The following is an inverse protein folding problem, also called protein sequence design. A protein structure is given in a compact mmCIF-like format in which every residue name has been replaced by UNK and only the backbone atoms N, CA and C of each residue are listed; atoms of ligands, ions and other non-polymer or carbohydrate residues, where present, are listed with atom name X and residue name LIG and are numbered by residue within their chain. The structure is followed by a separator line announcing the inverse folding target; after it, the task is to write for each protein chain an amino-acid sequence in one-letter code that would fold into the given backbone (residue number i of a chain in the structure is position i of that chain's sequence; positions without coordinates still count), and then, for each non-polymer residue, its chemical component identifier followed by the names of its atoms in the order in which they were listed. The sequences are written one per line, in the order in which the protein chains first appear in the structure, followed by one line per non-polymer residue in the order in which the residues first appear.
data_IF_050221734007
#
_entry.id   IF_050221734007
#
_cell.length_a   1.000
_cell.length_b   1.000
_cell.length_c   1.000
_cell.angle_alpha   90.00
_cell.angle_beta   90.00
_cell.angle_gamma   90.00
#
_symmetry.space_group_name_H-M   'P 1'
#
loop_
_entity.id
_entity.type
_entity.pdbx_description
1 polymer ?
#
# COMPACT_ATOMS: atom_id res chain seq x y z
N UNK A 1 15.46 -28.23 11.36
CA UNK A 1 14.59 -27.49 10.18
C UNK A 1 13.28 -27.69 10.44
N UNK A 2 12.50 -26.69 10.46
CA UNK A 2 10.75 -27.06 9.98
C UNK A 2 10.13 -27.52 9.09
N UNK A 3 8.95 -27.90 8.99
CA UNK A 3 8.95 -28.82 8.11
C UNK A 3 7.85 -28.01 6.94
N UNK A 4 8.40 -28.23 5.70
CA UNK A 4 8.32 -28.13 4.40
C UNK A 4 6.69 -27.46 4.66
N UNK A 5 6.63 -25.85 4.80
CA UNK A 5 4.77 -25.30 4.22
C UNK A 5 4.61 -25.00 2.95
N UNK A 6 3.58 -24.60 3.10
CA UNK A 6 2.79 -23.88 1.84
C UNK A 6 2.59 -22.40 1.73
N UNK A 7 2.64 -21.47 1.27
CA UNK A 7 2.23 -20.05 1.90
C UNK A 7 1.66 -19.62 0.23
N UNK A 8 0.77 -18.58 0.68
CA UNK A 8 -0.16 -17.96 -0.16
C UNK A 8 0.11 -16.42 0.44
N UNK A 9 0.52 -15.90 -0.60
CA UNK A 9 1.05 -14.28 -0.50
C UNK A 9 -0.19 -13.05 -1.54
N UNK A 10 -1.44 -13.17 -1.47
CA UNK A 10 -2.42 -12.37 -2.34
C UNK A 10 -1.77 -10.99 -2.61
N UNK A 11 -2.10 -10.48 -3.73
CA UNK A 11 -1.82 -8.90 -4.37
C UNK A 11 -2.69 -8.51 -4.51
N UNK A 12 -3.10 -7.44 -3.74
CA UNK A 12 -4.61 -6.73 -4.35
C UNK A 12 -3.51 -5.36 -5.39
N UNK A 13 -3.06 -4.85 -5.26
CA UNK A 13 -2.63 -3.21 -5.98
C UNK A 13 -0.64 -3.67 -6.40
N UNK A 14 -0.88 -4.30 -7.61
CA UNK A 14 0.72 -4.94 -8.27
C UNK A 14 1.87 -3.63 -8.35
N UNK A 15 1.10 -1.95 -8.48
CA UNK A 15 1.99 -1.39 -8.28
C UNK A 15 3.03 -0.95 -7.17
N UNK A 16 2.07 -1.20 -5.58
CA UNK A 16 2.04 -1.10 -4.55
C UNK A 16 3.03 -2.35 -3.40
N UNK A 17 2.63 -3.23 -4.09
CA UNK A 17 2.97 -4.98 -3.50
C UNK A 17 3.26 -5.76 -4.08
N UNK A 18 3.91 -5.76 -5.20
CA UNK A 18 4.48 -7.05 -5.79
C UNK A 18 5.84 -7.31 -5.72
N UNK A 19 6.59 -5.97 -5.59
CA UNK A 19 8.24 -5.94 -5.45
C UNK A 19 8.32 -6.88 -4.27
N UNK A 20 7.58 -6.10 -2.85
CA UNK A 20 7.91 -6.41 -1.65
C UNK A 20 7.02 -7.88 -1.18
N UNK A 21 6.05 -8.11 -2.12
CA UNK A 21 6.00 -9.26 -2.06
C UNK A 21 6.70 -10.36 -2.18
N UNK A 22 7.29 -9.92 -3.22
CA UNK A 22 8.57 -11.10 -3.75
C UNK A 22 9.86 -11.07 -3.04
N UNK A 23 10.08 -10.37 -2.41
CA UNK A 23 11.03 -9.96 -1.08
C UNK A 23 10.65 -10.84 -0.13
N UNK A 24 9.27 -11.00 0.64
CA UNK A 24 9.10 -12.16 1.48
C UNK A 24 8.86 -13.13 1.01
N UNK A 25 8.76 -13.72 -0.34
CA UNK A 25 8.44 -15.04 -0.92
C UNK A 25 9.73 -15.43 -0.96
N UNK A 26 10.79 -14.56 -1.28
CA UNK A 26 12.04 -15.00 -0.96
C UNK A 26 13.30 -15.31 -0.01
N UNK A 27 12.09 -14.82 1.35
CA UNK A 27 12.86 -15.23 3.05
C UNK A 27 12.42 -16.16 3.11
N UNK A 28 10.74 -16.62 2.93
CA UNK A 28 10.37 -18.03 3.48
C UNK A 28 10.76 -18.94 2.25
N UNK A 29 10.95 -19.10 1.23
CA UNK A 29 11.59 -19.80 0.14
C UNK A 29 13.41 -20.33 0.47
N UNK A 30 13.60 -19.19 0.78
CA UNK A 30 14.84 -19.43 1.30
C UNK A 30 15.08 -20.28 2.76
N UNK A 31 13.78 -20.51 3.72
CA UNK A 31 13.64 -21.47 4.69
C UNK A 31 13.04 -22.84 3.99
N UNK A 32 13.08 -22.94 2.77
CA UNK A 32 13.10 -24.21 2.17
C UNK A 32 11.29 -24.29 1.88
N UNK A 33 10.30 -23.38 1.72
CA UNK A 33 9.08 -22.83 1.90
C UNK A 33 8.96 -23.16 0.39
N UNK A 34 7.49 -23.56 0.13
CA UNK A 34 7.27 -23.16 -1.14
C UNK A 34 6.19 -21.81 -1.11
N UNK A 35 5.83 -20.92 -2.38
CA UNK A 35 5.39 -19.43 -1.74
C UNK A 35 4.88 -19.41 -2.96
N UNK A 36 2.87 -19.56 -3.30
CA UNK A 36 2.39 -18.82 -4.22
C UNK A 36 2.34 -17.68 -3.90
N UNK A 37 2.45 -16.74 -5.13
CA UNK A 37 2.35 -15.30 -5.05
C UNK A 37 1.22 -14.99 -6.58
N UNK A 38 0.09 -13.72 -6.16
CA UNK A 38 -0.56 -13.07 -7.57
C UNK A 38 -1.73 -12.24 -6.76
N UNK A 39 -2.94 -12.24 -7.59
CA UNK A 39 -3.88 -11.23 -7.97
C UNK A 39 -5.12 -12.36 -6.71
N UNK A 40 -5.20 -11.42 -5.63
CA UNK A 40 -6.09 -12.17 -4.68
C UNK A 40 -7.37 -12.69 -4.85
N UNK A 41 -7.87 -12.78 -6.25
CA UNK A 41 -9.37 -13.11 -6.80
C UNK A 41 -8.05 -14.85 -7.29
N UNK A 42 -6.95 -15.27 -7.26
CA UNK A 42 -7.37 -16.53 -7.50
C UNK A 42 -7.30 -17.36 -6.67
N UNK A 43 -6.78 -17.14 -5.71
CA UNK A 43 -6.95 -18.18 -4.26
C UNK A 43 -8.86 -18.24 -4.24
N UNK A 44 -9.84 -17.28 -4.80
CA UNK A 44 -10.64 -17.65 -5.07
C UNK A 44 -11.32 -18.96 -5.46
N UNK A 45 -10.29 -18.92 -6.37
CA UNK A 45 -10.67 -20.45 -7.88
C UNK A 45 -9.87 -21.32 -7.22
N UNK A 46 -8.62 -21.32 -6.44
CA UNK A 46 -7.53 -22.50 -6.52
C UNK A 46 -7.64 -23.11 -5.08
N UNK A 47 -7.82 -22.11 -4.04
CA UNK A 47 -8.10 -22.43 -2.55
C UNK A 47 -8.68 -23.64 -2.54
N UNK A 48 -9.50 -24.35 -2.61
CA UNK A 48 -10.21 -25.36 -2.22
C UNK A 48 -9.15 -27.02 -2.97
N UNK A 49 -8.58 -26.51 -3.97
CA UNK A 49 -7.66 -27.84 -4.35
C UNK A 49 -6.38 -27.79 -3.96
N UNK A 50 -6.27 -26.74 -2.88
CA UNK A 50 -5.20 -26.97 -2.84
C UNK A 50 -4.82 -27.68 -0.93
N UNK A 51 -3.45 -27.63 -0.73
CA UNK A 51 -3.20 -28.16 0.63
C UNK A 51 -3.44 -27.04 1.47
N UNK A 52 -3.74 -27.61 2.76
CA UNK A 52 -3.51 -26.57 4.01
C UNK A 52 -2.36 -25.59 3.57
N UNK A 53 -2.50 -24.73 3.71
CA UNK A 53 -1.68 -23.36 3.86
C UNK A 53 -1.68 -22.22 4.31
N UNK A 54 -0.68 -21.41 4.38
CA UNK A 54 -0.78 -20.05 5.62
C UNK A 54 -0.92 -18.97 4.34
N UNK A 55 -1.76 -18.26 4.52
CA UNK A 55 -2.44 -17.25 3.87
C UNK A 55 -2.44 -15.68 5.12
N UNK A 56 -1.68 -15.23 3.90
CA UNK A 56 -1.47 -13.57 4.54
C UNK A 56 -2.33 -12.55 4.23
N UNK A 57 -3.51 -12.23 4.71
CA UNK A 57 -4.54 -11.67 4.57
C UNK A 57 -4.10 -10.08 3.75
N UNK A 58 -4.13 -9.04 3.11
CA UNK A 58 -4.01 -7.46 2.94
C UNK A 58 -4.80 -6.56 3.85
N UNK A 59 -5.78 -6.96 3.95
CA UNK A 59 -6.61 -6.03 4.85
C UNK A 59 -7.27 -6.92 6.21
N UNK A 60 -8.09 -6.27 7.25
CA UNK A 60 -9.03 -7.00 8.47
C UNK A 60 -10.41 -6.41 8.57
N UNK A 61 -10.52 -5.60 6.97
CA UNK A 61 -12.12 -5.08 7.04
C UNK A 61 -13.04 -5.87 6.88
N UNK A 62 -14.68 -5.63 6.92
CA UNK A 62 -15.58 -6.44 7.23
C UNK A 62 -15.59 -7.44 6.04
N UNK A 63 -15.60 -6.91 4.94
CA UNK A 63 -15.71 -7.10 4.07
C UNK A 63 -14.87 -8.51 3.25
N UNK A 64 -13.98 -8.80 3.79
CA UNK A 64 -13.33 -10.10 3.79
C UNK A 64 -13.58 -11.28 4.96
N UNK A 65 -14.28 -10.84 5.65
CA UNK A 65 -14.79 -11.87 6.97
C UNK A 65 -15.30 -13.19 6.47
N UNK A 66 -16.44 -13.24 5.92
CA UNK A 66 -16.67 -14.17 5.18
C UNK A 66 -15.54 -15.02 4.46
N UNK A 67 -14.95 -14.39 3.40
CA UNK A 67 -13.74 -15.53 3.04
C UNK A 67 -12.96 -15.86 3.76
N UNK A 68 -12.14 -15.12 5.16
CA UNK A 68 -11.61 -15.87 5.88
C UNK A 68 -12.36 -16.37 6.78
N UNK A 69 -13.43 -16.58 7.07
CA UNK A 69 -14.00 -17.75 7.65
C UNK A 69 -13.86 -18.81 6.65
N UNK A 70 -14.21 -18.83 5.03
CA UNK A 70 -14.44 -20.55 4.71
C UNK A 70 -12.53 -20.62 4.02
N UNK A 71 -11.86 -19.71 4.34
CA UNK A 71 -10.53 -20.33 3.88
C UNK A 71 -10.02 -20.67 5.13
N UNK A 72 -10.39 -20.53 6.50
CA UNK A 72 -10.00 -21.31 7.50
C UNK A 72 -10.77 -22.75 7.63
N UNK A 73 -12.21 -22.61 7.20
CA UNK A 73 -12.94 -23.92 7.02
C UNK A 73 -12.09 -24.81 6.26
N UNK A 74 -11.73 -24.62 5.20
CA UNK A 74 -11.09 -25.63 4.49
C UNK A 74 -9.90 -26.23 5.14
N UNK A 75 -9.42 -25.62 6.32
CA UNK A 75 -7.79 -26.22 7.25
C UNK A 75 -6.84 -24.80 6.84
N UNK A 76 -6.91 -23.87 6.25
CA UNK A 76 -5.84 -22.72 5.87
C UNK A 76 -5.58 -22.26 7.46
N UNK A 77 -4.25 -21.82 7.52
CA UNK A 77 -4.28 -20.48 8.54
C UNK A 77 -4.16 -19.14 7.67
N UNK A 78 -5.08 -18.64 8.47
CA UNK A 78 -5.20 -17.44 7.95
C UNK A 78 -3.97 -16.07 9.41
N UNK A 79 -3.45 -15.26 8.53
CA UNK A 79 -2.38 -14.50 8.92
C UNK A 79 -3.01 -13.17 8.23
N UNK A 80 -2.96 -11.90 8.66
CA UNK A 80 -3.25 -10.93 8.25
C UNK A 80 -2.29 -9.53 8.69
N UNK A 81 -2.09 -8.72 7.59
CA UNK A 81 -1.44 -7.31 7.72
C UNK A 81 -2.41 -6.37 7.10
N UNK A 82 -2.93 -5.18 7.59
CA UNK A 82 -3.77 -3.91 6.83
C UNK A 82 -3.09 -3.40 6.26
N UNK A 83 -2.45 -2.94 4.92
CA UNK A 83 -2.18 -2.25 3.89
C UNK A 83 -2.48 -0.77 3.76
N UNK A 84 -3.68 -0.73 4.34
CA UNK A 84 -3.82 0.88 4.65
C UNK A 84 -3.56 0.84 6.00
N UNK A 85 -3.40 0.59 7.34
CA UNK A 85 -3.43 0.77 8.62
C UNK A 85 -2.21 1.95 9.08
N UNK A 86 -1.49 2.35 7.88
CA UNK A 86 -0.55 3.67 8.77
C UNK A 86 -0.71 4.76 8.52
N UNK A 87 -1.04 5.19 7.69
CA UNK A 87 -1.76 6.98 7.50
C UNK A 87 -3.29 6.54 7.67
N UNK A 88 -4.02 7.14 9.16
CA UNK A 88 -5.63 7.13 9.12
C UNK A 88 -5.71 8.64 9.71
N UNK A 89 -6.89 9.04 9.55
CA UNK A 89 -7.31 10.13 10.40
C UNK A 89 -7.64 10.34 11.57
N UNK A 90 -8.48 9.01 12.48
CA UNK A 90 -8.75 9.03 13.83
C UNK A 90 -8.75 7.69 13.89
N UNK A 91 -8.41 7.23 14.75
CA UNK A 91 -8.93 5.78 15.91
C UNK A 91 -10.02 5.35 14.92
N UNK A 92 -11.14 6.10 15.31
CA UNK A 92 -12.36 6.14 15.27
C UNK A 92 -13.03 5.84 13.97
N UNK A 93 -12.67 6.85 12.80
CA UNK A 93 -12.32 6.20 11.21
C UNK A 93 -11.54 5.16 10.94
N UNK A 94 -10.91 5.26 11.60
CA UNK A 94 -9.87 3.34 11.02
C UNK A 94 -10.56 2.19 11.71
N UNK A 95 -11.27 2.44 12.76
CA UNK A 95 -11.64 1.25 13.47
C UNK A 95 -13.33 1.25 12.73
N UNK A 96 -14.23 2.24 12.29
CA UNK A 96 -15.36 1.73 11.76
C UNK A 96 -15.11 1.56 10.10
N UNK A 97 -14.17 2.14 9.70
CA UNK A 97 -13.69 1.67 8.09
C UNK A 97 -12.85 0.32 7.49
N UNK A 98 -12.24 0.07 8.37
CA UNK A 98 -11.02 -0.88 8.54
C UNK A 98 -10.79 -2.15 9.24
N UNK A 99 -11.74 -1.76 10.39
CA UNK A 99 -11.89 -2.94 11.43
C UNK A 99 -13.34 -3.66 11.21
N UNK A 100 -12.72 -4.69 10.75
CA UNK A 100 -14.60 -5.57 10.72
C UNK A 100 -14.19 -6.10 12.19
N UNK A 101 -15.01 -5.90 13.32
CA UNK A 101 -14.94 -6.26 14.42
C UNK A 101 -14.66 -7.83 14.54
N UNK A 102 -15.84 -9.01 13.85
CA UNK A 102 -15.17 -10.27 13.59
C UNK A 102 -14.23 -10.53 12.62
N UNK A 103 -13.86 -10.02 11.96
CA UNK A 103 -12.67 -10.17 10.68
C UNK A 103 -11.75 -9.92 11.56
N UNK A 104 -11.31 -9.32 12.04
CA UNK A 104 -9.73 -9.24 12.67
C UNK A 104 -9.68 -10.57 14.06
N UNK A 105 -11.16 -11.05 14.09
CA UNK A 105 -10.72 -12.07 15.68
C UNK A 105 -10.42 -13.17 14.35
N UNK A 106 -10.78 -13.24 13.11
CA UNK A 106 -10.22 -14.77 12.40
C UNK A 106 -8.73 -15.21 12.03
N UNK A 107 -7.64 -14.21 11.90
CA UNK A 107 -6.50 -14.47 12.15
C UNK A 107 -5.88 -14.74 13.09
N UNK A 108 -5.30 -15.93 12.71
CA UNK A 108 -4.31 -16.96 14.18
C UNK A 108 -2.91 -15.70 14.42
N UNK A 109 -2.75 -14.52 13.22
CA UNK A 109 -1.72 -13.93 13.55
C UNK A 109 -1.66 -12.48 12.88
N UNK A 110 -1.44 -11.45 13.45
CA UNK A 110 -2.28 -10.04 12.70
C UNK A 110 -0.24 -9.40 12.68
N UNK A 111 -0.02 -8.63 11.84
CA UNK A 111 1.12 -8.18 11.28
C UNK A 111 0.84 -6.50 11.57
N UNK A 112 1.63 -5.99 12.66
CA UNK A 112 1.62 -4.57 13.09
C UNK A 112 2.29 -3.57 12.00
N UNK A 113 1.80 -2.58 11.61
CA UNK A 113 2.92 -1.64 10.81
C UNK A 113 3.90 -0.96 12.07
N UNK A 114 3.61 -0.73 12.98
CA UNK A 114 3.95 -0.50 14.39
C UNK A 114 3.62 -0.02 15.47
N UNK A 115 4.35 0.03 16.61
CA UNK A 115 3.14 -0.11 18.14
C UNK A 115 1.82 0.50 18.43
N UNK A 116 1.96 1.69 17.60
CA UNK A 116 0.23 2.68 17.60
C UNK A 116 -0.42 2.18 16.91
N UNK A 117 -0.46 1.49 15.57
CA UNK A 117 -1.15 0.20 15.14
C UNK A 117 -1.81 -0.93 15.96
N UNK A 118 -0.80 -1.47 16.55
CA UNK A 118 -0.46 -2.63 17.38
C UNK A 118 -1.80 -2.30 18.88
N UNK A 119 -1.36 -0.92 19.36
CA UNK A 119 -2.42 -1.06 20.26
C UNK A 119 -3.86 -0.71 20.16
N UNK A 120 -4.35 -0.10 18.71
CA UNK A 120 -5.56 0.17 18.07
C UNK A 120 -6.23 -1.14 17.98
N UNK A 121 -5.39 -1.98 17.39
CA UNK A 121 -5.97 -3.65 17.17
C UNK A 121 -6.14 -4.22 18.57
N UNK A 122 -5.09 -4.39 19.46
CA UNK A 122 -5.29 -4.72 21.06
C UNK A 122 -6.26 -4.29 21.78
N UNK A 123 -6.67 -3.22 21.65
CA UNK A 123 -8.06 -2.46 22.14
C UNK A 123 -9.22 -3.09 21.28
N UNK A 124 -9.19 -3.21 20.03
CA UNK A 124 -10.44 -3.73 19.82
C UNK A 124 -10.55 -5.26 20.04
N UNK A 125 -9.49 -5.90 20.14
CA UNK A 125 -9.77 -7.36 20.41
C UNK A 125 -9.58 -7.75 22.06
N UNK A 126 -9.25 -7.34 22.91
CA UNK A 126 -9.17 -7.15 23.98
C UNK A 126 -8.34 -8.00 24.80
N UNK A 127 -6.90 -8.56 23.76
CA UNK A 127 -6.18 -9.56 23.95
C UNK A 127 -4.65 -8.80 22.91
N UNK A 128 -3.60 -8.83 23.03
CA UNK A 128 -2.72 -8.66 22.25
C UNK A 128 -1.84 -9.77 21.85
N UNK A 129 -2.01 -11.16 22.44
CA UNK A 129 -1.13 -11.98 21.48
C UNK A 129 -0.57 -12.43 20.85
N UNK A 130 -1.28 -12.12 19.60
CA UNK A 130 -1.20 -12.49 18.15
C UNK A 130 -1.16 -11.55 17.43
N UNK A 131 -1.10 -10.85 17.96
CA UNK A 131 -0.41 -9.05 16.96
C UNK A 131 1.18 -9.19 17.83
N UNK A 132 1.34 -9.06 16.26
CA UNK A 132 3.26 -9.03 16.04
C UNK A 132 3.63 -7.33 15.14
N UNK A 133 4.50 -6.94 16.33
CA UNK A 133 5.20 -5.54 15.58
C UNK A 133 6.12 -5.95 14.63
N UNK A 134 5.76 -5.76 13.54
CA UNK A 134 6.76 -6.80 11.93
C UNK A 134 7.11 -5.60 11.20
N UNK A 135 6.59 -4.33 10.84
CA UNK A 135 6.33 -3.84 10.35
C UNK A 135 5.74 -3.74 8.91
N UNK A 136 5.96 -3.41 7.68
CA UNK A 136 5.49 -3.44 6.73
C UNK A 136 6.33 -4.27 5.46
N UNK A 137 6.30 -5.37 4.90
CA UNK A 137 7.68 -5.53 3.67
C UNK A 137 7.59 -3.98 2.54
N UNK A 138 6.93 -3.64 2.58
CA UNK A 138 7.13 -2.15 1.55
C UNK A 138 8.34 -1.33 1.48
N UNK A 139 8.26 -1.19 2.88
CA UNK A 139 9.56 -0.02 3.92
C UNK A 139 10.68 -1.21 3.47
N UNK A 140 10.71 -2.05 3.71
CA UNK A 140 11.94 -2.87 3.61
C UNK A 140 12.88 -2.51 1.74
N UNK A 141 12.10 -2.10 1.17
CA UNK A 141 12.39 -2.10 -0.11
C UNK A 141 12.78 -0.13 -0.41
N UNK A 142 12.53 0.86 1.12
CA UNK A 142 13.29 1.99 1.25
C UNK A 142 14.30 1.95 1.67
N UNK A 143 15.16 0.86 2.44
CA UNK A 143 15.87 0.86 2.82
C UNK A 143 17.24 0.75 1.62
N UNK A 144 18.77 0.64 2.30
CA UNK A 144 19.59 0.30 1.72
C UNK A 144 20.24 -0.99 2.13
N UNK A 145 20.36 -2.02 1.25
CA UNK A 145 20.93 -1.86 -0.01
C UNK A 145 19.37 -1.93 -1.03
N UNK A 146 18.05 -2.62 -0.60
CA UNK A 146 17.36 -2.73 -1.04
C UNK A 146 16.53 -1.72 -2.42
N UNK A 147 16.69 -0.51 -1.84
CA UNK A 147 15.93 1.05 -2.91
C UNK A 147 16.55 0.59 -3.72
N UNK A 148 18.12 0.33 -4.49
CA UNK A 148 19.10 0.36 -4.93
C UNK A 148 17.93 -0.30 -6.74
N UNK A 149 17.11 -1.21 -6.47
CA UNK A 149 16.28 -2.06 -7.37
C UNK A 149 15.48 -1.05 -7.85
N UNK A 150 15.73 0.08 -7.84
CA UNK A 150 14.72 1.76 -7.88
C UNK A 150 15.54 2.87 -8.88
N UNK A 151 16.74 2.80 -8.62
CA UNK A 151 17.65 3.60 -9.11
C UNK A 151 17.71 3.71 -11.06
N UNK A 152 17.46 2.77 -11.64
CA UNK A 152 17.84 2.89 -12.86
C UNK A 152 16.33 3.62 -13.25
N UNK A 153 14.99 3.41 -12.45
CA UNK A 153 13.78 4.60 -13.10
C UNK A 153 13.80 5.66 -12.57
N UNK A 154 14.12 5.80 -11.32
CA UNK A 154 14.59 7.23 -10.58
C UNK A 154 15.44 8.05 -11.63
N UNK A 155 16.48 7.39 -11.66
CA UNK A 155 17.34 8.29 -12.71
C UNK A 155 16.87 8.24 -14.42
N UNK A 156 15.97 7.57 -14.98
CA UNK A 156 14.82 7.80 -16.37
C UNK A 156 14.19 8.76 -15.97
N UNK A 157 13.63 9.00 -14.45
CA UNK A 157 12.72 10.30 -14.56
C UNK A 157 13.01 11.10 -14.43
N UNK A 158 14.68 11.78 -13.73
CA UNK A 158 15.59 12.64 -13.60
C UNK A 158 16.03 13.24 -15.24
N UNK A 159 15.90 12.33 -15.70
CA UNK A 159 16.40 12.40 -17.37
C UNK A 159 15.69 13.13 -18.16
N UNK A 160 14.60 12.70 -18.07
CA UNK A 160 13.22 12.84 -18.61
C UNK A 160 12.73 14.38 -18.29
N UNK A 161 12.77 14.69 -16.76
CA UNK A 161 12.12 15.81 -16.47
C UNK A 161 13.09 16.64 -15.74
N UNK A 162 14.05 16.43 -15.62
CA UNK A 162 15.19 17.04 -14.84
C UNK A 162 15.29 17.17 -13.59
N UNK A 163 15.49 18.52 -13.03
CA UNK A 163 14.99 18.39 -11.19
C UNK A 163 13.36 18.81 -11.21
N UNK A 164 12.89 17.72 -10.50
CA UNK A 164 11.69 17.74 -10.84
C UNK A 164 11.32 17.89 -8.51
N UNK A 165 9.92 18.57 -8.88
CA UNK A 165 9.44 18.49 -7.42
C UNK A 165 7.83 17.40 -7.73
N UNK A 166 8.10 16.58 -6.44
CA UNK A 166 6.77 15.66 -7.08
C UNK A 166 5.40 15.91 -6.10
N UNK A 167 4.56 16.35 -6.73
CA UNK A 167 3.54 16.20 -6.06
C UNK A 167 2.04 15.20 -5.92
N UNK A 168 2.16 14.57 -5.04
CA UNK A 168 1.47 13.19 -5.18
C UNK A 168 0.05 13.36 -4.70
N UNK A 169 -1.02 13.60 -5.18
CA UNK A 169 -2.84 14.12 -5.10
C UNK A 169 -3.22 12.85 -4.45
N UNK A 170 -4.13 13.16 -2.87
CA UNK A 170 -4.90 12.57 -2.71
C UNK A 170 -6.53 12.77 -2.27
N UNK A 171 -6.68 13.38 -3.58
CA UNK A 171 -8.39 14.52 -3.63
C UNK A 171 -9.56 13.37 -4.09
N UNK A 172 -8.81 12.23 -4.40
CA UNK A 172 -10.14 11.08 -5.07
C UNK A 172 -11.67 10.86 -4.14
N UNK A 173 -11.42 11.33 -3.27
CA UNK A 173 -12.48 11.49 -1.96
C UNK A 173 -13.84 12.30 -2.82
N UNK A 174 -13.14 13.54 -3.13
CA UNK A 174 -13.91 14.73 -3.69
C UNK A 174 -13.71 15.03 -5.27
N UNK A 175 -12.62 14.22 -5.71
CA UNK A 175 -12.12 14.42 -7.20
C UNK A 175 -12.71 13.06 -7.67
N UNK A 176 -13.22 12.26 -7.43
CA UNK A 176 -13.20 10.77 -7.92
C UNK A 176 -13.13 10.98 -9.60
N UNK A 177 -12.75 9.66 -10.59
CA UNK A 177 -12.62 9.85 -12.06
C UNK A 177 -14.10 9.37 -12.39
N UNK A 178 -14.75 8.57 -11.51
CA UNK A 178 -16.12 7.61 -11.54
C UNK A 178 -17.04 8.80 -10.74
N UNK A 179 -17.85 9.35 -11.24
CA UNK A 179 -18.72 10.25 -10.16
C UNK A 179 -19.46 8.91 -9.40
N UNK A 180 -19.86 7.60 -9.82
CA UNK A 180 -20.47 7.13 -8.38
C UNK A 180 -19.89 6.91 -7.59
N UNK A 181 -18.64 6.54 -7.88
CA UNK A 181 -17.60 6.08 -6.77
C UNK A 181 -16.90 6.79 -5.67
N UNK A 182 -17.64 8.53 -5.72
CA UNK A 182 -17.30 9.55 -5.33
C UNK A 182 -17.72 9.37 -3.26
N UNK A 183 -17.08 9.42 -2.84
CA UNK A 183 -17.40 9.22 -0.96
C UNK A 183 -17.38 10.00 -0.15
N UNK A 184 -16.89 11.41 -0.78
CA UNK A 184 -17.22 12.60 -0.60
C UNK A 184 -17.88 13.84 -1.15
N UNK A 185 -18.69 13.53 -1.69
CA UNK A 185 -19.54 14.17 -2.42
C UNK A 185 -19.88 15.57 -1.89
N UNK A 186 -20.13 17.08 -2.90
CA UNK A 186 -20.97 18.18 -2.10
C UNK A 186 -21.94 17.95 -1.54
N UNK A 187 -21.87 18.36 -0.01
CA UNK A 187 -23.19 18.58 1.02
C UNK A 187 -23.93 18.94 0.25
N UNK A 188 -23.71 20.38 -0.49
CA UNK A 188 -25.73 21.07 -0.93
C UNK A 188 -25.78 19.94 -2.68
N UNK A 189 -24.83 19.17 -3.00
CA UNK A 189 -25.84 18.25 -3.66
C UNK A 189 -26.41 17.22 -3.50
N UNK A 190 -25.96 16.54 -1.92
CA UNK A 190 -26.37 15.76 -1.26
C UNK A 190 -28.16 16.21 -0.75
N UNK A 191 -27.96 16.84 0.39
CA UNK A 191 -29.05 17.95 0.50
C UNK A 191 -29.87 17.91 -0.73
N UNK A 192 -29.64 18.47 -1.91
CA UNK A 192 -30.58 18.72 -3.15
C UNK A 192 -30.97 17.36 -3.64
N UNK A 193 -30.74 16.28 -3.45
CA UNK A 193 -31.06 15.15 -3.46
C UNK A 193 -30.49 14.52 -5.24
N UNK A 194 -29.34 15.36 -5.42
CA UNK A 194 -28.63 15.44 -6.81
C UNK A 194 -27.47 14.39 -6.81
N UNK A 195 -26.82 13.55 -5.54
CA UNK A 195 -26.12 12.73 -5.00
C UNK A 195 -26.69 11.97 -3.98
N UNK A 196 -26.84 10.67 -4.33
CA UNK A 196 -27.20 9.44 -3.04
C UNK A 196 -26.24 9.36 -1.93
N UNK A 197 -27.07 9.32 -0.43
CA UNK A 197 -25.92 10.10 0.79
C UNK A 197 -24.93 8.19 0.34
N UNK A 198 -23.34 8.86 0.61
CA UNK A 198 -22.62 7.60 0.56
C UNK A 198 -22.65 6.97 1.69
N UNK A 199 -22.47 5.25 1.66
CA UNK A 199 -21.64 4.69 3.15
C UNK A 199 -20.94 5.90 3.81
N UNK A 200 -20.53 5.93 5.04
CA UNK A 200 -19.91 6.24 5.96
C UNK A 200 -19.30 8.03 5.78
N UNK A 201 -20.64 8.70 4.91
CA UNK A 201 -20.34 9.80 4.48
C UNK A 201 -20.32 10.63 5.38
N UNK A 202 -19.43 11.48 5.46
CA UNK A 202 -19.13 13.12 6.63
C UNK A 202 -19.34 14.57 5.57
N UNK A 203 -20.02 15.22 5.78
CA UNK A 203 -20.85 16.39 5.09
C UNK A 203 -19.68 17.41 5.52
N UNK A 204 -18.47 17.19 6.97
CA UNK A 204 -17.82 18.37 7.64
C UNK A 204 -16.83 17.52 6.62
N UNK A 205 -16.69 16.62 6.45
CA UNK A 205 -15.20 15.85 5.91
C UNK A 205 -15.45 16.44 4.64
N UNK A 206 -16.10 16.43 3.77
CA UNK A 206 -16.69 16.57 2.27
C UNK A 206 -15.89 17.95 2.68
N UNK A 207 -16.96 18.81 3.06
CA UNK A 207 -16.47 20.55 3.18
C UNK A 207 -15.07 20.71 3.39
N UNK A 208 -14.73 20.14 4.85
CA UNK A 208 -13.03 20.12 4.67
C UNK A 208 -12.30 19.83 3.26
N UNK A 209 -12.68 18.85 2.48
CA UNK A 209 -11.45 18.23 1.70
C UNK A 209 -11.77 18.97 0.14
N UNK A 210 -13.14 19.51 0.16
CA UNK A 210 -12.94 20.33 -1.19
C UNK A 210 -12.82 21.53 -0.89
N UNK A 211 -12.81 22.19 0.27
CA UNK A 211 -11.97 23.67 0.37
C UNK A 211 -10.27 23.21 0.11
N UNK A 212 -10.10 22.72 0.42
CA UNK A 212 -8.43 21.94 0.74
C UNK A 212 -8.27 21.62 -0.69
N UNK A 213 -9.23 21.01 -1.47
CA UNK A 213 -8.88 20.49 -3.20
C UNK A 213 -8.86 22.12 -4.22
N UNK A 214 -9.71 23.13 -3.43
CA UNK A 214 -9.55 24.59 -4.14
C UNK A 214 -8.41 25.13 -3.87
N UNK A 215 -8.04 25.07 -2.59
CA UNK A 215 -6.55 25.77 -2.25
C UNK A 215 -5.24 25.58 -2.97
N UNK A 216 -5.50 24.12 -3.49
CA UNK A 216 -4.36 22.93 -3.93
C UNK A 216 -4.60 23.70 -5.56
N UNK A 217 -5.75 23.77 -6.30
CA UNK A 217 -5.57 24.18 -7.55
C UNK A 217 -4.97 25.56 -7.44
N UNK A 218 -5.59 26.47 -7.10
CA UNK A 218 -4.24 28.05 -7.13
C UNK A 218 -3.14 27.48 -6.51
N UNK A 219 -2.68 27.09 -5.71
CA UNK A 219 -1.13 27.40 -4.64
C UNK A 219 -0.23 26.66 -5.63
N UNK A 220 -0.59 25.64 -6.50
CA UNK A 220 0.24 24.67 -7.23
C UNK A 220 1.01 25.53 -8.28
N UNK A 221 -0.29 26.23 -9.62
CA UNK A 221 0.09 27.10 -10.07
C UNK A 221 0.65 28.08 -10.32
N UNK A 222 0.46 28.50 -8.75
CA UNK A 222 0.94 29.87 -8.26
C UNK A 222 3.01 29.68 -7.95
N UNK A 223 2.97 28.27 -7.52
CA UNK A 223 4.13 27.73 -6.62
C UNK A 223 5.16 27.32 -8.46
N UNK A 224 4.39 27.07 -8.93
CA UNK A 224 5.34 26.25 -10.10
C UNK A 224 5.51 27.51 -10.86
N UNK A 225 4.92 28.46 -11.10
CA UNK A 225 5.29 29.68 -11.88
C UNK A 225 6.54 30.57 -11.15
N UNK A 226 6.27 30.82 -9.84
CA UNK A 226 7.63 31.36 -8.95
C UNK A 226 8.70 30.24 -9.01
N UNK A 227 8.67 29.35 -9.51
CA UNK A 227 10.21 28.35 -9.24
C UNK A 227 10.59 28.01 -10.84
N UNK A 228 10.34 28.45 -11.84
CA UNK A 228 10.59 27.75 -13.45
C UNK A 228 11.42 27.30 -13.49
N UNK A 229 13.01 27.01 -12.57
CA UNK A 229 13.86 25.98 -12.93
C UNK A 229 13.77 24.73 -12.61
N UNK A 230 12.66 24.88 -11.96
CA UNK A 230 12.15 23.03 -11.08
C UNK A 230 10.73 22.43 -12.46
N UNK A 231 11.00 21.58 -12.76
CA UNK A 231 9.40 20.70 -12.98
C UNK A 231 8.46 20.35 -11.83
N UNK A 232 7.25 20.81 -12.28
CA UNK A 232 6.13 20.12 -10.87
C UNK A 232 5.90 18.99 -11.57
N UNK A 233 6.16 17.35 -10.77
CA UNK A 233 5.17 16.76 -11.46
C UNK A 233 4.07 16.43 -10.77
N UNK A 234 2.63 16.36 -11.05
CA UNK A 234 1.34 15.74 -10.46
C UNK A 234 1.33 14.97 -10.54
N UNK A 235 0.81 14.37 -9.36
CA UNK A 235 0.51 12.31 -9.66
C UNK A 235 -0.90 11.96 -8.86
N UNK A 236 -1.51 12.05 -9.54
CA UNK A 236 -3.14 11.99 -8.78
C UNK A 236 -2.80 10.94 -8.78
N UNK A 237 -4.23 10.41 -7.36
CA UNK A 237 -3.91 8.74 -7.43
C UNK A 237 -5.29 8.51 -8.38
N UNK A 238 -4.61 7.15 -8.57
CA UNK A 238 -5.20 6.53 -9.73
C UNK A 238 -7.09 6.25 -10.03
N UNK A 239 -7.68 6.47 -8.84
CA UNK A 239 -9.00 6.58 -8.71
C UNK A 239 -9.77 8.55 -8.72
N UNK A 240 -8.15 9.25 -9.30
CA UNK A 240 -8.64 10.72 -9.14
C UNK A 240 -8.58 10.88 -10.51
N UNK A 241 -9.94 12.23 -10.91
CA UNK A 241 -9.86 12.71 -11.75
C UNK A 241 -9.10 13.82 -12.53
N UNK A 242 -8.00 13.24 -13.20
CA UNK A 242 -6.63 14.47 -13.75
C UNK A 242 -6.93 15.63 -14.30
N UNK A 243 -8.39 15.88 -14.57
CA UNK A 243 -8.62 17.03 -15.45
C UNK A 243 -8.81 18.44 -15.29
N UNK A 244 -9.31 18.11 -13.68
CA UNK A 244 -8.98 19.28 -12.71
C UNK A 244 -7.24 20.25 -12.91
N UNK A 245 -6.15 19.04 -12.69
CA UNK A 245 -5.20 19.31 -11.99
C UNK A 245 -4.52 19.66 -13.88
N UNK A 246 -4.85 19.08 -14.79
CA UNK A 246 -4.46 19.45 -15.90
C UNK A 246 -4.83 20.75 -16.43
N UNK A 247 -6.21 21.15 -16.33
CA UNK A 247 -6.67 22.76 -16.55
C UNK A 247 -6.47 23.45 -15.60
N UNK A 248 -5.96 23.40 -14.62
CA UNK A 248 -5.09 24.14 -13.17
C UNK A 248 -3.74 24.59 -13.97
N UNK A 249 -2.99 23.62 -14.77
CA UNK A 249 -1.80 23.40 -15.13
C UNK A 249 -1.30 23.74 -16.64
N UNK A 250 -1.86 23.57 -17.11
CA UNK A 250 -2.11 23.99 -19.14
C UNK A 250 -1.34 24.92 -19.45
N UNK A 251 -1.23 26.23 -18.94
CA UNK A 251 -0.54 27.28 -19.68
C UNK A 251 0.82 27.33 -18.78
N UNK A 252 1.81 25.95 -17.91
CA UNK A 252 2.37 26.00 -17.50
C UNK A 252 3.70 25.12 -17.80
N UNK A 253 4.63 25.50 -18.74
CA UNK A 253 5.55 24.31 -19.27
C UNK A 253 6.20 23.81 -18.54
N UNK A 254 6.37 24.02 -17.17
CA UNK A 254 7.13 23.54 -16.00
C UNK A 254 6.05 22.55 -15.40
N UNK A 255 5.22 22.33 -15.79
CA UNK A 255 4.01 21.37 -15.52
C UNK A 255 3.61 20.11 -16.00
N UNK A 256 3.72 18.77 -15.12
CA UNK A 256 3.43 17.76 -16.01
C UNK A 256 2.18 16.98 -14.89
N UNK A 257 0.95 16.90 -15.03
CA UNK A 257 0.10 15.65 -14.37
C UNK A 257 0.34 14.64 -15.59
N UNK A 258 0.31 13.69 -14.44
CA UNK A 258 0.64 11.76 -14.84
C UNK A 258 0.49 11.12 -14.02
N UNK A 259 0.03 9.60 -14.66
CA UNK A 259 0.20 8.37 -13.63
C UNK A 259 0.54 7.62 -14.10
N UNK A 260 1.76 7.49 -14.04
CA UNK A 260 2.68 6.14 -14.07
C UNK A 260 3.36 5.49 -13.45
N UNK A 261 3.72 4.33 -13.51
CA UNK A 261 4.85 3.47 -12.59
C UNK A 261 4.15 3.19 -11.01
N UNK A 262 5.01 2.70 -10.45
CA UNK A 262 5.31 2.45 -8.68
C UNK A 262 5.56 4.10 -8.16
N UNK A 263 5.33 4.57 -6.74
CA UNK A 263 5.48 5.73 -6.55
C UNK A 263 7.17 5.74 -6.08
N UNK A 264 7.86 4.99 -5.70
CA UNK A 264 8.89 4.76 -5.03
C UNK A 264 10.02 5.55 -5.64
N UNK A 265 10.43 4.77 -7.51
CA UNK A 265 10.97 5.76 -8.22
C UNK A 265 10.85 6.87 -8.83
N UNK A 266 9.74 7.72 -8.64
CA UNK A 266 9.29 8.88 -8.59
C UNK A 266 9.50 9.91 -7.34
N UNK A 267 9.55 9.24 -6.36
CA UNK A 267 9.95 9.65 -4.59
C UNK A 267 11.73 10.15 -5.06
N UNK A 268 12.52 8.71 -5.43
CA UNK A 268 13.92 8.74 -5.32
C UNK A 268 14.50 9.45 -6.68
N UNK A 269 13.63 9.93 -7.69
CA UNK A 269 14.37 10.77 -8.37
C UNK A 269 13.68 12.34 -8.05
N UNK A 270 13.01 12.68 -7.21
CA UNK A 270 12.55 14.05 -6.81
C UNK A 270 13.12 14.62 -6.13
N UNK A 271 13.62 16.15 -5.94
CA UNK A 271 14.41 16.82 -5.20
C UNK A 271 13.54 17.12 -3.65
N UNK A 272 12.19 17.16 -4.05
CA UNK A 272 11.42 17.21 -2.62
C UNK A 272 10.19 16.48 -2.85
N UNK A 273 9.39 16.15 -2.33
CA UNK A 273 7.57 16.31 -2.02
C UNK A 273 7.07 16.69 -1.43
N UNK A 274 5.97 17.27 -2.12
CA UNK A 274 4.77 17.97 -1.99
C UNK A 274 3.54 16.95 -1.53
N UNK A 275 2.55 17.07 -0.65
CA UNK A 275 1.78 16.24 -0.32
C UNK A 275 0.28 17.06 0.64
N UNK A 276 -0.40 16.30 -0.06
CA UNK A 276 -1.69 16.64 1.45
C UNK A 276 -1.95 15.17 1.82
N UNK A 277 -1.71 14.95 3.25
CA UNK A 277 -1.71 14.02 3.91
C UNK A 277 -1.78 12.40 3.70
N UNK A 278 -0.62 11.99 2.67
CA UNK A 278 -0.82 10.71 2.12
C UNK A 278 0.19 9.45 2.74
N UNK A 279 0.29 8.62 2.61
CA UNK A 279 1.29 7.24 2.59
C UNK A 279 2.94 7.80 2.24
N UNK A 280 2.92 8.45 1.06
CA UNK A 280 4.09 9.10 0.33
C UNK A 280 4.48 9.90 0.84
N UNK A 281 4.68 11.02 1.86
CA UNK A 281 5.14 11.63 2.92
C UNK A 281 6.03 10.48 4.13
N UNK A 282 5.23 9.57 4.43
CA UNK A 282 5.92 8.93 4.99
C UNK A 282 7.01 8.06 4.38
N UNK A 283 6.60 7.68 3.28
CA UNK A 283 7.88 6.86 2.33
C UNK A 283 9.19 7.76 1.79
N UNK A 284 8.56 9.04 1.62
CA UNK A 284 9.65 10.17 1.26
C UNK A 284 10.58 10.60 2.39
N UNK A 285 9.76 10.86 3.54
CA UNK A 285 10.51 10.86 4.77
C UNK A 285 11.61 9.87 4.93
N UNK A 286 11.40 8.79 5.14
CA UNK A 286 12.00 7.43 4.98
C UNK A 286 13.67 7.41 4.26
N UNK A 287 13.16 7.68 3.30
CA UNK A 287 13.87 7.73 2.02
C UNK A 287 15.38 9.20 1.98
N UNK A 288 14.87 9.94 2.97
CA UNK A 288 14.90 10.89 3.46
C UNK A 288 15.05 12.11 2.45
N UNK A 289 13.82 12.18 1.60
CA UNK A 289 13.69 13.94 0.64
C UNK A 289 13.08 14.50 1.21
N UNK A 290 13.13 15.90 1.24
CA UNK A 290 12.46 16.46 2.01
C UNK A 290 10.88 16.71 1.47
N UNK A 291 10.28 16.97 2.48
CA UNK A 291 8.93 16.58 2.52
C UNK A 291 7.88 18.07 2.90
N UNK A 292 6.73 18.54 1.94
CA UNK A 292 6.09 19.93 2.44
C UNK A 292 4.84 19.40 2.56
N UNK A 293 4.07 19.54 3.37
CA UNK A 293 2.77 19.90 3.32
C UNK A 293 1.82 21.30 3.51
N UNK A 294 1.70 21.28 2.31
CA UNK A 294 1.04 22.36 2.44
C UNK A 294 -0.43 22.58 2.80
N UNK A 295 -0.68 23.09 4.43
CA UNK A 295 -2.16 23.16 4.92
C UNK A 295 -2.58 24.82 5.33
N UNK A 296 -3.75 24.92 4.56
CA UNK A 296 -4.45 26.73 4.27
C UNK A 296 -5.02 26.54 5.65
N UNK A 297 -6.17 25.35 5.94
CA UNK A 297 -7.13 24.89 6.82
C UNK A 297 -6.41 24.11 7.95
N UNK A 298 -6.58 24.15 8.95
CA UNK A 298 -6.29 22.75 10.23
C UNK A 298 -7.38 22.82 10.24
N UNK A 299 -7.71 21.35 10.57
CA UNK A 299 -8.81 20.63 11.04
C UNK A 299 -8.28 19.16 11.78
N UNK A 300 -8.11 18.93 12.82
CA UNK A 300 -7.21 18.75 14.02
C UNK A 300 -7.88 16.99 13.78
N UNK A 301 -9.35 16.70 14.00
CA UNK A 301 -9.99 15.92 14.15
C UNK A 301 -9.84 14.66 12.31
N UNK A 302 -9.84 15.91 11.49
CA UNK A 302 -9.53 15.67 9.90
C UNK A 302 -8.72 15.16 9.47
N UNK A 303 -7.92 15.68 10.13
CA UNK A 303 -6.22 15.85 9.81
C UNK A 303 -5.42 14.41 9.77
N UNK A 304 -4.82 13.83 9.06
CA UNK A 304 -3.85 12.32 9.14
C UNK A 304 -2.27 13.00 9.67
N UNK A 305 -2.21 12.84 10.82
CA UNK A 305 -1.68 13.33 11.94
C UNK A 305 0.05 13.28 11.02
N UNK A 306 0.44 11.67 11.31
CA UNK A 306 1.66 11.21 10.76
C UNK A 306 2.29 12.28 9.66
N UNK A 307 1.37 11.66 8.66
CA UNK A 307 2.51 12.50 7.32
C UNK A 307 2.38 13.96 7.72
N UNK A 308 1.73 14.75 8.33
CA UNK A 308 2.05 16.04 8.54
C UNK A 308 3.22 16.46 9.44
N UNK A 309 2.87 15.62 10.61
CA UNK A 309 4.01 16.10 11.81
C UNK A 309 5.14 15.76 11.03
N UNK A 310 5.37 14.72 9.94
CA UNK A 310 6.79 14.12 9.52
C UNK A 310 7.73 15.57 8.48
N UNK A 311 6.33 16.50 8.15
CA UNK A 311 6.36 17.09 7.03
C UNK A 311 6.96 18.86 7.50
N UNK A 312 7.78 19.50 7.01
CA UNK A 312 7.67 20.97 6.74
C UNK A 312 6.25 21.62 6.39
N UNK A 313 5.35 22.03 7.16
CA UNK A 313 4.12 22.63 7.26
C UNK A 313 4.04 24.41 6.56
N UNK A 314 3.41 24.61 5.49
CA UNK A 314 2.88 25.53 5.02
C UNK A 314 1.57 25.90 4.84
N UNK A 315 1.31 27.07 5.64
CA UNK A 315 -0.13 27.63 5.94
C UNK A 315 -0.50 28.78 4.62
N UNK A 316 0.28 29.31 3.71
CA UNK A 316 -0.12 30.09 2.67
C UNK A 316 1.71 30.24 1.65
N UNK A 317 0.60 29.87 0.06
CA UNK A 317 1.60 30.36 -0.65
C UNK A 317 2.92 30.58 -0.95
N UNK A 318 3.00 31.44 -0.09
CA UNK A 318 4.34 32.31 0.13
C UNK A 318 5.32 31.41 0.86
N UNK A 319 4.97 30.97 2.15
CA UNK A 319 5.27 30.14 3.34
C UNK A 319 6.01 28.90 2.34
N UNK A 320 5.11 28.40 1.69
CA UNK A 320 5.39 26.90 1.22
C UNK A 320 6.34 27.53 0.23
N UNK A 321 6.72 28.12 -0.92
CA UNK A 321 7.74 28.39 -0.98
C UNK A 321 8.98 28.67 -0.67
N UNK A 322 8.87 29.30 0.42
CA UNK A 322 9.98 30.19 1.10
C UNK A 322 10.40 28.20 1.92
N UNK A 323 9.50 27.59 2.23
CA UNK A 323 9.72 26.67 3.10
C UNK A 323 10.60 25.63 2.08
N UNK A 324 9.92 25.39 0.46
CA UNK A 324 10.43 24.46 -0.39
C UNK A 324 11.88 24.77 -1.18
N UNK A 325 11.71 26.45 -1.07
CA UNK A 325 13.38 27.06 -1.60
C UNK A 325 14.33 26.33 -0.75
N UNK A 326 13.89 26.56 0.51
CA UNK A 326 15.26 26.84 1.90
C UNK A 326 15.39 24.97 2.07
N UNK A 327 14.22 23.98 1.85
CA UNK A 327 14.51 22.45 1.97
C UNK A 327 15.79 21.99 0.87
N UNK A 328 15.38 22.63 -0.64
CA UNK A 328 16.32 22.52 -1.75
C UNK A 328 17.71 22.79 -1.52
N UNK A 329 17.78 23.87 -0.96
CA UNK A 329 19.31 24.44 -0.78
C UNK A 329 20.41 23.55 0.46
N UNK A 330 19.10 22.90 1.05
CA UNK A 330 20.01 22.18 2.31
C UNK A 330 20.52 21.01 1.65
N UNK A 331 20.10 20.27 0.59
CA UNK A 331 20.79 18.72 0.05
C UNK A 331 20.57 17.33 0.69
N UNK A 332 20.50 17.72 2.29
CA UNK A 332 20.04 16.58 2.72
C UNK A 332 19.08 16.82 4.19
N UNK A 333 18.08 15.94 4.33
CA UNK A 333 17.21 15.99 5.04
C UNK A 333 17.51 15.66 6.27
N UNK A 334 17.58 15.72 7.18
CA UNK A 334 17.32 15.24 9.04
C UNK A 334 16.18 14.99 9.12
N UNK A 335 15.54 13.73 9.76
CA UNK A 335 14.33 14.12 10.69
C UNK A 335 15.02 14.38 12.06
N UNK A 336 14.25 15.25 12.73
CA UNK A 336 14.69 15.90 14.31
C UNK A 336 14.38 14.74 15.18
N UNK A 337 15.08 14.98 16.56
CA UNK A 337 14.39 13.29 17.77
C UNK A 337 13.21 12.76 17.75
N UNK A 338 11.90 14.07 17.11
CA UNK A 338 10.42 14.23 17.66
C UNK A 338 10.20 13.29 16.61
N UNK A 339 10.39 13.90 15.53
CA UNK A 339 9.90 12.96 14.05
C UNK A 339 10.62 11.29 13.87
N UNK A 340 12.02 11.12 14.16
CA UNK A 340 12.36 9.85 14.74
C UNK A 340 11.68 9.02 15.31
N UNK A 341 11.31 9.47 16.45
CA UNK A 341 10.62 9.30 17.88
C UNK A 341 9.12 8.59 17.42
N UNK A 342 8.69 9.65 16.81
CA UNK A 342 7.06 9.70 15.97
C UNK A 342 6.95 8.55 14.74
N UNK A 343 8.06 8.67 14.20
CA UNK A 343 8.21 7.63 12.87
C UNK A 343 8.09 6.03 13.47
N UNK A 344 9.12 5.95 14.65
CA UNK A 344 9.15 4.38 15.19
C UNK A 344 7.95 4.31 15.93
N UNK A 345 7.49 4.83 15.98
CA UNK A 345 6.10 4.79 16.84
C UNK A 345 4.96 4.19 15.93
N UNK A 346 5.15 4.13 14.78
CA UNK A 346 3.93 4.06 13.67
C UNK A 346 4.93 3.17 12.89
N UNK A 347 6.08 2.93 12.69
CA UNK A 347 7.10 2.21 11.63
C UNK A 347 7.90 1.62 12.42
N UNK A 348 7.49 0.18 12.25
CA UNK A 348 9.04 -0.90 12.79
C UNK A 348 9.80 -1.51 11.69
N UNK A 349 10.86 -1.74 12.05
CA UNK A 349 11.96 -2.52 10.99
C UNK A 349 12.41 -1.34 10.16
N UNK A 350 12.61 -0.19 10.55
CA UNK A 350 13.60 0.30 9.71
C UNK A 350 14.74 0.75 9.60
N UNK A 351 15.26 -0.32 10.83
CA UNK A 351 16.66 -1.00 11.14
C UNK A 351 16.76 -2.15 11.61
N UNK A 352 18.25 -2.54 11.69
CA UNK A 352 17.71 -3.98 12.02
C UNK A 352 17.33 -5.57 10.89
N UNK A 353 16.81 -6.42 11.53
CA UNK A 353 15.84 -7.26 10.77
C UNK A 353 14.87 -6.75 9.91
N UNK A 354 14.79 -7.03 8.70
CA UNK A 354 13.75 -6.74 7.72
C UNK A 354 12.54 -7.30 8.23
N UNK A 355 11.02 -6.50 7.87
CA UNK A 355 9.36 -6.81 8.09
C UNK A 355 9.32 -8.43 7.20
N UNK A 356 10.35 -8.60 6.13
CA UNK A 356 10.21 -9.44 5.64
C UNK A 356 10.40 -10.70 6.14
N UNK A 357 11.50 -10.45 7.25
CA UNK A 357 12.34 -11.60 7.90
C UNK A 357 11.35 -11.51 9.25
N UNK A 358 10.98 -10.59 9.81
CA UNK A 358 10.06 -10.30 11.23
C UNK A 358 8.81 -11.29 10.69
N UNK A 359 8.35 -11.07 9.72
CA UNK A 359 6.44 -11.56 9.52
C UNK A 359 7.36 -13.44 8.85
N UNK A 360 8.25 -13.86 8.20
CA UNK A 360 8.65 -14.93 8.11
C UNK A 360 8.50 -15.86 8.97
N UNK A 361 9.14 -15.38 10.32
CA UNK A 361 9.40 -16.36 11.65
C UNK A 361 8.37 -16.42 12.14
N UNK A 362 7.71 -15.35 12.12
CA UNK A 362 5.92 -15.98 12.78
C UNK A 362 5.05 -16.49 11.96
N UNK A 363 5.29 -16.27 10.44
CA UNK A 363 4.11 -17.56 9.39
C UNK A 363 5.14 -18.78 9.74
N UNK A 364 6.76 -19.17 9.77
CA UNK A 364 6.50 -20.63 9.90
C UNK A 364 6.25 -21.10 11.36
N UNK A 365 5.68 -20.51 12.26
CA UNK A 365 5.50 -21.18 14.01
C UNK A 365 3.50 -21.25 13.90
N UNK A 366 3.12 -19.96 13.28
CA UNK A 366 1.64 -20.23 13.26
C UNK A 366 1.02 -21.59 13.21
N UNK A 367 0.23 -22.06 14.22
CA UNK A 367 -0.36 -23.21 14.10
C UNK A 367 -1.49 -23.37 13.27
N UNK A 368 -1.68 -24.58 12.05
CA UNK A 368 -2.99 -24.65 11.54
C UNK A 368 -4.46 -25.27 12.73
N UNK A 369 -5.25 -24.20 11.69
CA UNK A 369 -6.59 -24.46 12.55
C UNK A 369 -7.08 -26.23 12.84
N UNK A 370 -7.56 -26.79 13.95
CA UNK A 370 -7.89 -28.21 14.06
C UNK A 370 -9.64 -27.46 13.62
N UNK A 371 -10.02 -28.46 12.36
CA UNK A 371 -11.27 -28.15 11.92
C UNK A 371 -11.82 -29.42 11.61
N UNK A 372 -12.98 -29.88 11.98
CA UNK A 372 -13.41 -31.16 11.67
C UNK A 372 -13.71 -31.84 10.56
N UNK A 373 -13.07 -32.91 9.99
CA UNK A 373 -12.97 -33.67 8.45
C UNK A 373 -14.07 -33.11 7.85
N UNK A 374 -15.48 -33.26 7.90
CA UNK A 374 -16.63 -33.11 7.35
C UNK A 374 -17.01 -31.68 7.51
N UNK A 375 -16.37 -30.72 8.33
CA UNK A 375 -16.65 -29.31 7.89
C UNK A 375 -15.48 -29.04 6.88
N UNK A 376 -14.45 -29.29 6.72
CA UNK A 376 -13.38 -29.02 5.71
C UNK A 376 -14.08 -29.96 4.34
N UNK A 377 -14.49 -30.89 4.39
CA UNK A 377 -15.05 -31.73 2.85
C UNK A 377 -15.98 -30.54 2.43
N UNK A 378 -17.42 -30.45 3.67
CA UNK A 378 -18.45 -29.49 2.99
C UNK A 378 -17.91 -28.15 2.36
N UNK A 379 -16.72 -27.37 3.09
CA UNK A 379 -16.08 -26.06 2.47
C UNK A 379 -15.61 -26.30 1.44
N UNK A 380 -14.67 -27.18 0.92
CA UNK A 380 -14.24 -27.53 -0.51
C UNK A 380 -14.72 -28.16 -1.17
N UNK A 381 -15.83 -28.51 -0.89
CA UNK A 381 -17.04 -29.32 -1.94
C UNK A 381 -18.08 -27.85 -2.49
N UNK A 382 -18.19 -27.38 -1.54
CA UNK A 382 -18.65 -25.51 -1.71
C UNK A 382 -17.86 -24.89 -2.49
N UNK A 383 -16.69 -25.00 -2.53
CA UNK A 383 -15.55 -24.47 -3.24
C UNK A 383 -15.61 -24.78 -4.79
N UNK A 384 -15.78 -26.20 -5.08
CA UNK A 384 -15.74 -26.91 -6.42
C UNK A 384 -17.08 -26.58 -6.95
N UNK A 385 -18.17 -26.45 -6.15
CA UNK A 385 -19.17 -26.20 -7.00
C UNK A 385 -19.50 -25.14 -7.68
N UNK A 386 -19.18 -24.12 -6.99
CA UNK A 386 -19.01 -22.66 -7.46
C UNK A 386 -18.21 -22.32 -8.50
N UNK A 387 -17.16 -22.98 -8.10
CA UNK A 387 -16.80 -23.30 -9.82
C UNK A 387 -17.17 -23.56 -10.84
N UNK A 388 -17.47 -25.07 -10.63
CA UNK A 388 -18.78 -25.13 -11.79
C UNK A 388 -19.73 -24.43 -12.14
N UNK A 389 -20.28 -24.10 -11.20
CA UNK A 389 -21.61 -22.86 -11.53
C UNK A 389 -21.09 -21.96 -12.19
N UNK A 390 -19.57 -21.34 -12.14
CA UNK A 390 -19.03 -20.08 -12.98
C UNK A 390 -18.88 -20.68 -14.32
N UNK A 391 -18.23 -21.98 -14.46
CA UNK A 391 -17.99 -22.28 -15.68
C UNK A 391 -19.08 -22.60 -16.48
N UNK A 392 -20.25 -22.96 -16.33
CA UNK A 392 -21.58 -23.44 -17.07
C UNK A 392 -22.28 -22.29 -17.04
N UNK A 393 -21.98 -21.23 -16.23
CA UNK A 393 -22.49 -19.66 -16.51
C UNK A 393 -22.04 -18.96 -17.67
N UNK A 394 -20.32 -19.60 -18.12
CA UNK A 394 -19.57 -19.00 -18.47
C UNK A 394 -19.45 -17.53 -18.30
N UNK A 395 -19.24 -17.19 -16.46
CA UNK A 395 -18.47 -16.47 -16.14
C UNK A 395 -17.10 -15.83 -16.37
N UNK A 396 -17.04 -15.05 -16.95
CA UNK A 396 -15.04 -14.76 -17.70
C UNK A 396 -14.96 -13.42 -16.23
N UNK A 397 -14.30 -13.35 -15.81
CA UNK A 397 -13.87 -12.15 -14.84
C UNK A 397 -13.07 -11.66 -15.94
N UNK A 398 -13.15 -10.16 -16.19
CA UNK A 398 -12.76 -9.43 -17.20
C UNK A 398 -11.22 -8.87 -15.93
N UNK A 399 -10.33 -8.99 -16.61
CA UNK A 399 -8.99 -8.71 -16.09
C UNK A 399 -8.73 -7.17 -16.23
N UNK A 400 -8.49 -6.79 -15.12
CA UNK A 400 -8.41 -5.37 -14.48
C UNK A 400 -6.94 -4.84 -14.50
N UNK A 401 -6.93 -4.74 -16.24
CA UNK A 401 -5.24 -4.71 -16.62
C UNK A 401 -5.01 -3.26 -16.33
N UNK A 402 -5.53 -2.31 -16.14
CA UNK A 402 -5.20 -1.13 -15.32
C UNK A 402 -4.92 -0.90 -13.92
N UNK A 403 -5.21 -2.40 -13.23
CA UNK A 403 -4.23 -2.71 -11.44
C UNK A 403 -3.76 -3.76 -12.09
N UNK A 404 -3.46 -4.87 -12.78
CA UNK A 404 -2.60 -5.74 -12.50
C UNK A 404 -2.27 -6.12 -14.09
N UNK A 405 -1.41 -5.54 -14.91
CA UNK A 405 -0.97 -5.59 -15.96
C UNK A 405 -0.26 -7.14 -16.20
N UNK A 406 0.08 -8.13 -17.12
CA UNK A 406 0.28 -9.15 -17.38
C UNK A 406 1.43 -9.01 -16.54
N UNK A 407 2.92 -9.63 -16.03
CA UNK A 407 3.96 -9.74 -15.65
C UNK A 407 4.52 -11.48 -16.23
N UNK A 408 5.62 -11.35 -17.31
CA UNK A 408 6.14 -12.60 -17.85
C UNK A 408 7.21 -13.16 -16.26
N UNK A 409 7.13 -14.16 -16.11
CA UNK A 409 7.75 -14.74 -14.85
C UNK A 409 9.26 -14.50 -15.29
N UNK A 410 10.09 -13.98 -16.07
CA UNK A 410 11.16 -13.57 -16.45
C UNK A 410 11.32 -12.19 -15.66
N UNK A 411 10.24 -11.60 -15.24
CA UNK A 411 10.86 -9.79 -14.96
C UNK A 411 10.87 -10.61 -13.02
N UNK A 412 9.59 -11.28 -12.70
CA UNK A 412 9.45 -11.87 -11.44
C UNK A 412 11.25 -12.56 -11.04
N UNK A 413 12.06 -13.12 -11.91
CA UNK A 413 13.07 -13.56 -12.24
C UNK A 413 13.96 -12.77 -11.88
N UNK A 414 14.28 -11.21 -12.26
CA UNK A 414 15.23 -10.16 -12.52
C UNK A 414 15.07 -9.74 -11.23
N UNK A 415 13.64 -9.76 -10.50
CA UNK A 415 13.88 -9.05 -9.19
C UNK A 415 14.32 -9.85 -8.14
N UNK A 416 13.95 -10.90 -7.82
CA UNK A 416 14.90 -12.12 -7.53
C UNK A 416 16.68 -12.22 -7.36
N UNK A 417 16.46 -12.04 -8.47
CA UNK A 417 18.51 -11.89 -8.89
C UNK A 417 18.66 -10.62 -8.25
N UNK A 418 18.18 -9.21 -8.38
CA UNK A 418 17.98 -8.04 -7.65
C UNK A 418 18.13 -8.14 -6.28
N UNK A 419 17.42 -8.75 -5.60
CA UNK A 419 17.68 -9.26 -4.18
C UNK A 419 18.20 -10.05 -3.70
N UNK A 420 18.82 -10.97 -4.62
CA UNK A 420 20.08 -12.21 -4.69
C UNK A 420 21.39 -11.27 -4.32
N UNK A 421 21.47 -10.42 -5.06
CA UNK A 421 22.82 -9.67 -5.51
C UNK A 421 22.88 -8.57 -4.16
N UNK A 422 21.99 -7.79 -3.70
CA UNK A 422 21.81 -6.72 -2.94
C UNK A 422 21.69 -7.22 -1.82
N UNK A 423 21.36 -8.33 -1.24
CA UNK A 423 21.56 -8.68 0.24
C UNK A 423 22.30 -10.05 0.30
N UNK A 424 23.33 -10.46 -1.35
CA UNK A 424 23.97 -11.30 -0.92
C UNK A 424 23.11 -12.84 -0.04
N UNK A 425 21.86 -13.13 -1.17
CA UNK A 425 21.21 -14.00 -0.20
C UNK A 425 20.36 -14.80 -1.45
N UNK A 426 19.70 -15.59 -1.00
CA UNK A 426 18.57 -16.09 -1.89
C UNK A 426 19.18 -16.84 -3.07
N UNK A 427 20.34 -17.18 -3.24
CA UNK A 427 20.87 -18.31 -4.10
C UNK A 427 19.78 -19.59 -4.03
N UNK A 428 19.97 -20.10 -5.42
CA UNK A 428 19.15 -21.25 -6.04
C UNK A 428 17.20 -20.71 -5.70
N UNK A 429 16.80 -19.64 -5.47
CA UNK A 429 15.73 -19.17 -5.04
C UNK A 429 14.97 -18.81 -6.51
N UNK A 430 14.25 -19.33 -7.12
CA UNK A 430 13.54 -19.12 -8.52
C UNK A 430 11.95 -19.01 -8.20
N UNK A 431 11.36 -18.50 -9.36
CA UNK A 431 9.80 -18.44 -9.87
C UNK A 431 9.57 -19.19 -10.83
N UNK A 432 8.19 -19.58 -11.01
CA UNK A 432 8.21 -20.46 -11.89
C UNK A 432 6.35 -20.32 -11.83
N UNK A 433 6.11 -20.16 -13.08
CA UNK A 433 4.77 -19.43 -13.90
C UNK A 433 3.75 -20.60 -13.35
N UNK A 434 2.69 -20.10 -12.58
CA UNK A 434 1.33 -21.09 -13.25
C UNK A 434 0.12 -20.74 -13.28
N UNK A 435 0.43 -19.55 -14.19
CA UNK A 435 -1.02 -18.95 -14.94
C UNK A 435 -0.67 -18.00 -14.96
N UNK A 436 -1.56 -17.06 -15.49
CA UNK A 436 -1.08 -15.07 -16.36
C UNK A 436 -1.08 -14.63 -14.94
N UNK A 437 -0.10 -13.99 -14.43
CA UNK A 437 -0.13 -13.61 -12.88
C UNK A 437 -0.08 -14.13 -11.47
N UNK A 438 0.12 -15.21 -11.75
CA UNK A 438 0.76 -16.32 -10.73
C UNK A 438 1.66 -17.16 -10.84
N UNK A 439 2.57 -17.11 -9.45
CA UNK A 439 4.04 -17.26 -9.87
C UNK A 439 4.09 -18.46 -8.68
N UNK A 440 4.82 -19.48 -8.54
CA UNK A 440 5.48 -20.18 -7.17
C UNK A 440 6.69 -20.04 -7.40
N UNK A 441 7.14 -19.14 -5.77
CA UNK A 441 8.76 -19.03 -5.58
C UNK A 441 9.30 -20.53 -4.83
N UNK A 442 10.39 -20.77 -5.10
CA UNK A 442 10.89 -21.84 -4.51
C UNK A 442 12.66 -22.08 -4.59
N UNK A 443 12.84 -22.55 -3.31
CA UNK A 443 14.08 -23.53 -3.44
C UNK A 443 14.56 -24.56 -4.84
N UNK A 444 15.94 -23.84 -5.40
CA UNK A 444 16.10 -25.07 -6.56
C UNK A 444 17.48 -25.68 -6.19
N UNK A 445 17.74 -26.82 -5.75
CA UNK A 445 18.73 -27.50 -5.92
C UNK A 445 19.32 -27.14 -6.97
N UNK A 446 20.56 -26.76 -7.62
CA UNK A 446 21.20 -26.74 -8.60
C UNK A 446 21.92 -28.08 -8.69
N UNK A 447 21.95 -28.88 -9.41
CA UNK A 447 22.40 -30.13 -9.72
C UNK A 447 23.86 -30.01 -9.44
#
# INVERSE_FOLDING_TARGET
MTARRSFFLPIEIKARELDATILLACVLAEGGHQVWLGNHKYSKRTAHTLPPLVYLGRTVTQAVGKRYRWLRDMGHCITALDEEGLVIYSQEIYRTRRIGRETIRIPQALFAWGPANAAIWGEELGDASRIHITGNPRFDLLRAPLREIYRQRAAAYQARFGRYVLFNSNFHWVNTRDAAATRLPDPDDVAAGRFPVPAFYNPDLARYRIRLFRAYLEALPRLARSLPQLHFIIRPHPAENPAPWQKATAHLPNCTVLHEGEVTPWILGSEAVLHHSCTTAVEATVLGKPVVCYRPYREASMDPQLPIQLSLQAEDPDTLRQMLTSALAQRTHRLRPQQEALLGEHVAALDGPLASERIADILETVPFPQIPRMKRLRSRWRGVRKQLQRRLLGETETPRRDVFPPTPVAEINQRIAAYARLLNRFDGIEAVALDTNYYCIRHVERP
#
